data_IF_705760329763
#
_entry.id   IF_705760329763
#
_cell.length_a   1.000
_cell.length_b   1.000
_cell.length_c   1.000
_cell.angle_alpha   90.00
_cell.angle_beta   90.00
_cell.angle_gamma   90.00
#
_symmetry.space_group_name_H-M   'P 1'
#
loop_
_entity.id
_entity.type
_entity.pdbx_description
1 polymer ?
#
# COMPACT_ATOMS: atom_id res chain seq x y z
N UNK A 1 4.35 36.70 19.76
CA UNK A 1 4.46 35.81 20.57
C UNK A 1 3.52 34.31 19.89
N UNK A 2 4.08 33.79 18.58
CA UNK A 2 4.17 32.14 18.89
C UNK A 2 3.42 31.17 19.57
N UNK A 3 2.43 30.38 18.73
CA UNK A 3 3.53 29.51 17.86
C UNK A 3 3.10 29.03 16.64
N UNK A 4 3.65 28.84 15.41
CA UNK A 4 3.92 27.54 14.79
C UNK A 4 3.49 26.10 15.02
N UNK A 5 2.45 25.69 14.90
CA UNK A 5 2.30 23.88 14.98
C UNK A 5 1.07 23.86 13.46
N UNK A 6 2.07 23.82 12.28
CA UNK A 6 1.03 24.04 10.94
C UNK A 6 1.96 22.46 10.36
N UNK A 7 2.09 21.63 10.82
CA UNK A 7 1.99 19.81 10.23
C UNK A 7 0.59 18.57 10.77
N UNK A 8 -0.61 19.16 10.35
CA UNK A 8 -1.28 18.85 10.15
C UNK A 8 -1.86 18.59 8.27
N UNK A 9 -0.37 18.22 7.57
CA UNK A 9 -0.63 17.15 6.02
C UNK A 9 -1.61 16.25 6.19
N UNK A 10 -2.59 16.69 5.85
CA UNK A 10 -3.93 15.55 5.92
C UNK A 10 -3.36 13.97 5.09
N UNK A 11 -3.60 12.82 6.11
CA UNK A 11 -3.10 11.89 5.74
C UNK A 11 -4.19 11.42 4.60
N UNK A 12 -4.02 11.59 3.65
CA UNK A 12 -4.71 11.09 2.22
C UNK A 12 -4.52 9.69 2.26
N UNK A 13 -5.72 9.25 2.75
CA UNK A 13 -5.69 7.29 2.69
C UNK A 13 -6.98 7.06 1.99
N UNK A 14 -6.86 5.69 1.17
CA UNK A 14 -7.55 4.95 0.49
C UNK A 14 -7.19 4.03 0.72
N UNK A 15 -8.25 3.05 0.00
CA UNK A 15 -8.12 1.60 0.17
C UNK A 15 -7.88 0.98 -1.60
N UNK A 16 -6.87 0.07 -2.10
CA UNK A 16 -7.05 -0.60 -3.27
C UNK A 16 -7.23 -1.68 -3.21
N UNK A 17 -8.33 -2.00 -4.22
CA UNK A 17 -8.76 -3.83 -4.07
C UNK A 17 -7.70 -4.10 -5.88
N UNK A 18 -6.94 -5.42 -5.04
CA UNK A 18 -6.71 -6.09 -6.80
C UNK A 18 -7.84 -6.76 -7.42
N UNK A 19 -8.08 -6.52 -8.89
CA UNK A 19 -8.84 -6.35 -9.45
C UNK A 19 -9.85 -8.27 -9.45
N UNK A 20 -8.56 -9.07 -8.89
CA UNK A 20 -8.88 -10.62 -8.29
C UNK A 20 -9.67 -10.80 -6.79
N UNK A 21 -9.64 -9.01 -6.10
CA UNK A 21 -10.22 -9.33 -5.08
C UNK A 21 -9.74 -9.98 -4.18
N UNK A 22 -8.20 -10.78 -4.29
CA UNK A 22 -7.63 -12.12 -3.48
C UNK A 22 -6.48 -10.59 -2.86
N UNK A 23 -6.00 -8.88 -2.87
CA UNK A 23 -5.53 -8.58 -1.94
C UNK A 23 -6.12 -7.33 -2.21
N UNK A 24 -6.39 -6.78 -0.63
CA UNK A 24 -6.93 -5.24 -0.44
C UNK A 24 -5.55 -4.78 0.56
N UNK A 25 -5.28 -3.23 -0.07
CA UNK A 25 -4.40 -2.62 0.98
C UNK A 25 -5.03 -0.93 1.20
N UNK A 26 -5.17 -1.66 2.78
CA UNK A 26 -5.24 -0.04 3.53
C UNK A 26 -4.02 0.64 3.00
N UNK A 27 -4.43 1.97 2.89
CA UNK A 27 -2.89 3.19 2.82
C UNK A 27 -2.96 4.28 2.76
N UNK A 28 -2.14 5.06 3.45
CA UNK A 28 -1.84 6.59 3.92
C UNK A 28 -0.88 7.21 2.98
N UNK A 29 -1.14 8.39 2.82
CA UNK A 29 -0.17 9.06 1.68
C UNK A 29 0.74 10.03 2.40
N UNK A 30 1.87 10.17 2.60
CA UNK A 30 2.56 11.23 3.09
C UNK A 30 3.73 11.92 1.76
N UNK A 31 3.84 13.36 1.77
CA UNK A 31 4.98 13.98 0.90
C UNK A 31 5.90 14.65 1.52
N UNK A 32 6.94 13.61 1.79
CA UNK A 32 8.28 13.75 3.13
C UNK A 32 8.87 15.13 2.22
N UNK A 33 8.99 15.24 0.89
CA UNK A 33 9.65 16.17 0.16
C UNK A 33 8.63 16.93 -1.04
N UNK A 34 8.58 18.17 -2.16
CA UNK A 34 7.70 18.02 -2.34
C UNK A 34 7.75 17.25 -3.80
N UNK A 35 8.63 17.00 -4.36
CA UNK A 35 9.01 15.91 -6.06
C UNK A 35 9.08 14.72 -4.67
N UNK A 36 8.89 13.96 -3.71
CA UNK A 36 8.66 12.65 -3.34
C UNK A 36 7.17 12.73 -2.55
N UNK A 37 6.66 11.21 -2.54
CA UNK A 37 5.49 10.88 -2.31
C UNK A 37 5.97 9.36 -1.68
N UNK A 38 5.39 9.06 -0.91
CA UNK A 38 5.60 7.83 -0.15
C UNK A 38 4.11 7.97 0.22
N UNK A 39 3.31 6.34 -0.42
CA UNK A 39 2.15 5.25 -0.27
C UNK A 39 2.91 4.39 0.98
N UNK A 40 2.07 4.31 2.09
CA UNK A 40 2.55 3.28 3.05
C UNK A 40 1.05 2.46 3.60
N UNK A 41 1.09 1.43 3.34
CA UNK A 41 -0.36 -0.11 3.48
C UNK A 41 -0.15 -1.10 3.93
N UNK A 42 -0.92 -1.26 4.74
CA UNK A 42 -1.17 -3.34 4.95
C UNK A 42 -2.16 -3.74 4.14
N UNK A 43 -1.22 -4.47 3.25
CA UNK A 43 -1.83 -5.35 2.39
C UNK A 43 -2.65 -6.56 2.80
N UNK A 44 -3.37 -6.77 3.23
CA UNK A 44 -4.74 -8.22 3.56
C UNK A 44 -4.53 -9.08 2.22
N UNK A 45 -3.60 -10.14 2.53
CA UNK A 45 -3.82 -11.08 1.65
C UNK A 45 -5.18 -12.08 1.71
N UNK A 46 -5.95 -12.64 1.27
CA UNK A 46 -6.92 -13.39 0.98
C UNK A 46 -6.59 -14.66 0.25
N UNK A 47 -5.76 -15.88 0.90
CA UNK A 47 -4.86 -17.05 0.24
C UNK A 47 -6.96 -18.07 -0.56
N UNK A 48 -6.74 -18.58 -1.80
CA UNK A 48 -7.77 -18.67 -2.65
C UNK A 48 -8.51 -20.70 -1.45
N UNK A 49 -7.32 -20.63 -0.81
CA UNK A 49 -7.63 -21.85 -0.09
C UNK A 49 -8.12 -22.13 1.31
N UNK A 50 -8.82 -20.66 1.16
CA UNK A 50 -9.51 -20.44 2.95
C UNK A 50 -8.51 -20.69 3.63
N UNK A 51 -7.14 -20.48 3.83
CA UNK A 51 -6.13 -20.34 4.49
C UNK A 51 -6.41 -18.60 5.07
N UNK A 52 -5.88 -18.70 7.00
CA UNK A 52 -5.80 -17.71 7.17
C UNK A 52 -5.34 -16.47 6.32
N UNK A 53 -6.26 -15.07 6.39
CA UNK A 53 -5.55 -13.98 5.66
C UNK A 53 -4.46 -13.40 6.61
N UNK A 54 -3.28 -13.08 5.60
CA UNK A 54 -1.91 -12.42 6.07
C UNK A 54 -1.90 -11.01 5.47
N UNK A 55 -1.46 -10.35 6.36
CA UNK A 55 -0.70 -9.09 5.93
C UNK A 55 0.25 -8.52 6.27
N UNK A 56 0.38 -7.61 5.21
CA UNK A 56 2.25 -7.47 5.17
C UNK A 56 1.99 -5.88 4.81
N UNK A 57 3.03 -5.25 5.72
CA UNK A 57 3.83 -3.81 5.05
C UNK A 57 4.03 -3.66 4.06
N UNK A 58 3.08 -3.03 3.27
CA UNK A 58 3.80 -2.42 1.91
C UNK A 58 3.98 -0.92 1.38
N UNK A 59 4.82 -1.13 0.35
CA UNK A 59 5.45 0.46 0.53
C UNK A 59 5.90 1.34 -0.79
N UNK A 60 5.28 1.96 -1.42
CA UNK A 60 5.47 2.58 -2.76
C UNK A 60 5.98 3.76 -2.63
N UNK A 61 6.69 4.50 -3.32
CA UNK A 61 7.84 5.80 -3.56
C UNK A 61 7.61 6.35 -4.81
N UNK A 62 7.49 7.75 -5.31
CA UNK A 62 7.52 8.11 -6.69
C UNK A 62 7.44 9.84 -6.58
N UNK A 63 7.86 10.36 -7.37
CA UNK A 63 7.82 11.50 -7.71
C UNK A 63 6.64 12.43 -7.79
N UNK A 64 5.67 11.51 -7.76
CA UNK A 64 4.07 12.03 -7.78
C UNK A 64 3.29 10.88 -6.63
N UNK A 65 1.96 11.65 -6.40
CA UNK A 65 1.10 10.62 -5.21
C UNK A 65 1.01 9.24 -6.54
N UNK A 66 0.52 9.50 -7.54
CA UNK A 66 -0.18 8.37 -8.33
C UNK A 66 0.95 7.40 -8.30
N UNK A 67 2.36 7.77 -8.76
CA UNK A 67 3.32 7.13 -8.81
C UNK A 67 3.91 5.92 -7.61
N UNK A 68 3.39 6.89 -6.53
CA UNK A 68 3.43 6.06 -5.33
C UNK A 68 2.35 5.12 -4.72
N UNK A 69 1.25 5.23 -5.11
CA UNK A 69 -0.04 4.29 -4.87
C UNK A 69 -0.33 3.69 -6.02
N UNK A 70 0.59 3.25 -7.52
CA UNK A 70 0.90 2.80 -8.42
C UNK A 70 2.00 1.65 -8.03
N UNK A 71 2.84 2.15 -7.14
CA UNK A 71 4.05 1.23 -6.99
C UNK A 71 3.76 0.29 -5.78
N UNK A 72 2.76 1.02 -4.61
CA UNK A 72 2.18 0.20 -3.68
C UNK A 72 1.52 -0.81 -3.98
N UNK A 73 0.54 -0.24 -5.00
CA UNK A 73 -0.75 -1.59 -5.34
C UNK A 73 0.33 -2.73 -6.17
N UNK A 74 1.40 -2.15 -6.99
CA UNK A 74 2.06 -3.65 -7.55
C UNK A 74 3.03 -4.68 -6.74
N UNK A 75 2.96 -4.26 -5.12
CA UNK A 75 2.81 -4.69 -4.19
C UNK A 75 2.42 -5.60 -2.97
N UNK A 76 1.04 -5.55 -3.94
CA UNK A 76 0.21 -6.81 -3.71
C UNK A 76 0.73 -7.96 -4.09
N UNK A 77 0.89 -8.97 -3.15
CA UNK A 77 1.06 -10.66 -3.08
C UNK A 77 -0.13 -10.52 -4.31
N UNK A 78 0.40 -10.95 -5.52
CA UNK A 78 -0.65 -12.17 -6.26
C UNK A 78 -0.20 -13.18 -5.16
N UNK A 79 -2.13 -13.76 -4.82
CA UNK A 79 -1.71 -14.91 -4.33
C UNK A 79 -1.13 -16.09 -4.94
N UNK A 80 0.24 -16.55 -4.83
CA UNK A 80 0.48 -17.42 -5.38
C UNK A 80 -0.53 -18.77 -5.58
N UNK A 81 -0.96 -19.13 -6.56
CA UNK A 81 -0.71 -20.41 -6.82
C UNK A 81 -0.18 -21.33 -6.78
N UNK A 82 -0.26 -22.46 -5.52
CA UNK A 82 0.60 -23.50 -5.30
C UNK A 82 1.61 -24.09 -6.34
N UNK A 83 1.80 -24.02 -7.24
CA UNK A 83 1.91 -24.44 -8.29
C UNK A 83 3.88 -23.82 -8.49
N UNK A 84 4.25 -22.78 -7.69
CA UNK A 84 5.60 -21.91 -7.92
C UNK A 84 6.23 -22.32 -6.49
N UNK A 85 6.48 -23.40 -6.23
CA UNK A 85 7.65 -23.96 -5.26
C UNK A 85 7.54 -25.53 -5.94
N UNK A 86 8.13 -25.66 -7.16
CA UNK A 86 9.28 -26.48 -6.70
C UNK A 86 10.49 -26.02 -6.56
N UNK A 87 10.41 -27.17 -5.79
CA UNK A 87 12.01 -27.37 -4.96
C UNK A 87 12.16 -29.20 -5.01
#
# INVERSE_FOLDING_TARGET
>A
MGSESKDQKGLDGGLIQSPDGLCTIEYSLSQPAPTQWVAAGFASVRPWNGATPFRHLVIGTGPTREDAIRRLHQRCPKCATPEQTGV
#
